data_IF_909205136709
#
_entry.id   IF_909205136709
#
_cell.length_a   1.000
_cell.length_b   1.000
_cell.length_c   1.000
_cell.angle_alpha   90.00
_cell.angle_beta   90.00
_cell.angle_gamma   90.00
#
_symmetry.space_group_name_H-M   'P 1'
#
loop_
_entity.id
_entity.type
_entity.pdbx_description
1 polymer ?
#
# COMPACT_ATOMS: atom_id res chain seq x y z
N UNK A 1 -5.04 3.19 15.26
CA UNK A 1 -4.77 2.08 15.44
C UNK A 1 -4.38 1.20 14.04
N UNK A 2 -3.61 0.24 14.01
CA UNK A 2 -2.74 -0.10 12.71
C UNK A 2 -4.60 -0.70 11.75
N UNK A 3 -5.44 -1.31 12.33
CA UNK A 3 -6.61 -1.13 12.03
C UNK A 3 -7.15 -0.34 10.89
N UNK A 4 -7.27 0.94 11.79
CA UNK A 4 -7.95 2.09 11.03
C UNK A 4 -7.17 2.66 10.05
N UNK A 5 -5.73 2.55 10.10
CA UNK A 5 -4.93 2.69 8.82
C UNK A 5 -5.00 1.87 7.67
N UNK A 6 -4.89 0.53 7.86
CA UNK A 6 -5.50 -0.78 6.92
C UNK A 6 -6.66 -0.37 6.24
N UNK A 7 -7.75 0.13 7.07
CA UNK A 7 -9.43 0.74 6.29
C UNK A 7 -9.39 1.70 5.95
N UNK A 8 -8.06 2.71 5.89
CA UNK A 8 -7.48 3.52 5.07
C UNK A 8 -6.80 3.62 3.84
N UNK A 9 -6.45 2.91 3.98
CA UNK A 9 -5.29 2.29 3.01
C UNK A 9 -5.63 1.12 1.90
N UNK A 10 -7.14 0.48 2.10
CA UNK A 10 -7.83 -0.13 1.49
C UNK A 10 -8.57 0.64 0.18
N UNK A 11 -9.41 1.47 0.59
CA UNK A 11 -9.83 2.27 -1.09
C UNK A 11 -8.73 2.76 -2.67
N UNK A 12 -7.50 2.83 -1.33
CA UNK A 12 -6.48 2.96 -2.97
C UNK A 12 -6.00 2.27 -3.19
N UNK A 13 -6.05 0.61 -2.78
CA UNK A 13 -5.93 -0.55 -3.68
C UNK A 13 -6.52 -0.76 -3.81
N UNK A 14 -7.73 -0.74 -3.67
CA UNK A 14 -9.14 -1.06 -4.64
C UNK A 14 -9.00 -0.31 -5.94
N UNK A 15 -8.95 1.11 -6.17
CA UNK A 15 -8.50 2.16 -7.01
C UNK A 15 -7.83 1.72 -8.05
N UNK A 16 -6.36 1.63 -7.30
CA UNK A 16 -5.13 0.72 -8.24
C UNK A 16 -5.12 -0.68 -9.29
N UNK A 17 -5.67 -1.32 -8.52
CA UNK A 17 -5.89 -2.63 -8.96
C UNK A 17 -7.56 -3.12 -9.32
N UNK A 18 -8.16 -1.71 -9.95
CA UNK A 18 -9.33 -2.21 -10.15
C UNK A 18 -10.48 -3.04 -9.30
N UNK A 19 -10.16 -3.15 -8.13
CA UNK A 19 -10.74 -4.21 -6.92
C UNK A 19 -11.71 -4.01 -6.20
N UNK A 20 -13.21 -3.79 -6.19
CA UNK A 20 -14.31 -2.77 -5.59
C UNK A 20 -14.23 -3.75 -4.42
N UNK A 21 -14.22 -4.89 -4.43
CA UNK A 21 -14.07 -6.22 -3.48
C UNK A 21 -13.05 -7.20 -2.51
N UNK A 22 -11.80 -6.47 -2.47
CA UNK A 22 -10.53 -6.79 -2.47
C UNK A 22 -10.75 -6.10 -0.84
N UNK A 23 -10.43 -7.22 0.36
CA UNK A 23 -10.17 -7.07 1.55
C UNK A 23 -8.73 -7.30 2.40
N UNK A 24 -8.45 -6.09 2.56
CA UNK A 24 -6.81 -6.20 2.25
C UNK A 24 -6.66 -6.65 3.92
N UNK A 25 -5.42 -7.52 4.13
CA UNK A 25 -4.85 -7.89 5.52
C UNK A 25 -3.55 -7.52 5.49
N UNK A 26 -2.98 -7.72 6.61
CA UNK A 26 -1.42 -7.31 6.31
C UNK A 26 -0.29 -7.73 5.75
N UNK A 27 -0.55 -9.76 5.95
CA UNK A 27 0.49 -10.25 5.15
C UNK A 27 0.05 -10.51 3.74
N UNK A 28 -0.53 -9.58 2.84
CA UNK A 28 -0.75 -10.19 2.08
C UNK A 28 0.24 -9.27 0.84
N UNK A 29 0.57 -9.85 0.05
CA UNK A 29 1.97 -9.51 -0.92
C UNK A 29 1.48 -9.18 -2.16
N UNK A 30 1.94 -9.28 -3.45
CA UNK A 30 1.45 -9.34 -5.05
C UNK A 30 1.04 -10.18 -5.47
N UNK A 31 1.41 -11.68 -4.73
CA UNK A 31 1.18 -12.80 -5.26
C UNK A 31 -0.09 -12.94 -5.31
N UNK A 32 -0.97 -12.45 -4.08
CA UNK A 32 -2.12 -12.34 -3.92
C UNK A 32 -3.07 -11.29 -4.23
N UNK A 33 -2.53 -10.36 -5.13
CA UNK A 33 -3.55 -9.33 -5.31
C UNK A 33 -3.78 -9.55 -7.30
N UNK A 34 -4.45 -9.77 -7.87
CA UNK A 34 -4.31 -10.07 -9.82
C UNK A 34 -3.69 -8.43 -9.81
N UNK A 35 -3.26 -8.26 -10.84
CA UNK A 35 -2.57 -7.25 -11.98
C UNK A 35 -1.83 -6.66 -10.65
N UNK A 36 -1.22 -6.74 -9.66
CA UNK A 36 0.32 -6.42 -8.46
C UNK A 36 1.63 -7.04 -8.93
N UNK A 37 1.63 -6.41 -10.44
CA UNK A 37 3.33 -6.44 -10.55
C UNK A 37 4.01 -5.00 -10.18
N UNK A 38 5.38 -5.22 -10.62
CA UNK A 38 6.35 -3.73 -10.47
C UNK A 38 6.02 -2.67 -11.11
N UNK A 39 5.49 -2.62 -12.31
CA UNK A 39 4.70 -1.25 -12.31
C UNK A 39 3.33 -0.74 -11.79
N UNK A 40 2.42 -1.77 -11.67
CA UNK A 40 1.32 -1.28 -10.36
C UNK A 40 1.85 -1.22 -8.98
N UNK A 41 2.76 -1.77 -8.57
CA UNK A 41 3.48 -1.63 -7.37
C UNK A 41 3.90 -0.27 -7.50
N UNK A 42 4.72 0.63 -8.29
CA UNK A 42 5.30 1.69 -8.41
C UNK A 42 3.92 2.95 -8.68
N UNK A 43 2.61 2.38 -9.14
CA UNK A 43 1.67 3.09 -9.15
C UNK A 43 1.12 3.67 -7.92
N UNK A 44 0.87 2.11 -7.10
CA UNK A 44 0.17 2.29 -5.60
C UNK A 44 1.02 2.95 -5.08
N UNK A 45 2.25 3.02 -4.51
CA UNK A 45 3.56 4.06 -3.93
C UNK A 45 2.72 5.29 -4.81
N UNK A 46 2.51 5.88 -5.49
CA UNK A 46 2.49 7.46 -5.97
C UNK A 46 1.22 7.24 -5.31
N UNK A 47 0.28 6.47 -5.80
CA UNK A 47 -1.13 7.09 -5.08
C UNK A 47 -1.51 6.78 -2.95
N UNK A 48 -0.69 5.95 -2.67
CA UNK A 48 -0.43 6.17 -1.44
C UNK A 48 0.30 7.68 -1.08
N UNK A 49 1.26 8.01 -1.58
CA UNK A 49 2.20 9.57 -1.61
C UNK A 49 1.06 10.39 -1.70
N UNK A 50 0.28 10.54 -2.48
CA UNK A 50 -0.62 11.64 -2.69
C UNK A 50 -1.84 11.93 -1.49
N UNK A 51 -2.66 10.04 -1.72
CA UNK A 51 -3.41 9.75 -0.45
C UNK A 51 -3.09 10.62 0.69
N UNK A 52 -1.85 10.33 1.53
CA UNK A 52 -1.67 10.55 2.45
C UNK A 52 -0.78 12.12 2.96
N UNK A 53 -0.62 12.77 1.86
CA UNK A 53 0.63 13.56 1.57
C UNK A 53 2.00 13.27 2.22
N UNK A 54 2.55 11.84 2.00
CA UNK A 54 4.05 11.33 2.74
C UNK A 54 4.78 11.74 1.34
N UNK A 55 6.04 11.14 1.73
CA UNK A 55 7.20 10.80 0.41
C UNK A 55 7.75 9.61 0.95
N UNK A 56 8.28 8.59 0.45
CA UNK A 56 8.77 7.52 0.39
C UNK A 56 10.41 7.60 -0.42
N UNK A 57 11.35 7.06 0.42
CA UNK A 57 12.76 7.10 -0.31
C UNK A 57 12.79 6.22 -1.15
N UNK A 58 13.41 6.30 -2.20
CA UNK A 58 13.99 4.63 -3.11
C UNK A 58 14.28 3.35 -1.72
N UNK A 59 14.81 3.72 -1.37
CA UNK A 59 15.98 3.09 -0.24
C UNK A 59 14.71 2.05 0.54
N UNK A 60 13.44 2.94 1.06
CA UNK A 60 12.39 2.04 1.78
C UNK A 60 11.59 1.60 0.83
N UNK A 61 11.63 2.20 -0.13
CA UNK A 61 10.80 0.69 -1.41
C UNK A 61 11.55 -0.17 -1.70
N UNK A 62 12.45 -0.58 -1.41
CA UNK A 62 12.91 -1.71 -1.38
C UNK A 62 12.74 -2.73 -0.55
N UNK A 63 12.82 -2.57 0.39
CA UNK A 63 11.92 -3.40 1.64
C UNK A 63 10.11 -3.60 1.88
N UNK A 64 9.85 -3.26 0.58
CA UNK A 64 7.93 -3.41 0.69
C UNK A 64 8.12 -5.07 0.26
N UNK A 65 7.78 -5.81 0.89
CA UNK A 65 7.39 -6.99 0.51
C UNK A 65 5.77 -7.37 0.74
N UNK A 66 5.38 -7.12 1.71
CA UNK A 66 3.91 -7.21 1.71
C UNK A 66 3.01 -5.72 2.49
N UNK A 67 1.79 -5.62 2.45
CA UNK A 67 1.32 -4.29 3.28
C UNK A 67 1.28 -4.48 4.10
N UNK A 68 1.69 -5.39 5.27
CA UNK A 68 2.47 -4.74 6.51
C UNK A 68 3.40 -4.28 6.56
N UNK A 69 4.52 -3.94 5.60
CA UNK A 69 5.26 -3.42 5.25
C UNK A 69 5.17 -1.79 5.02
N UNK A 70 3.83 -1.59 3.88
CA UNK A 70 3.46 -0.56 3.56
C UNK A 70 2.73 0.46 5.00
N UNK A 71 2.45 -0.10 5.59
CA UNK A 71 1.47 -0.12 7.05
C UNK A 71 2.66 0.72 7.60
N UNK A 72 3.68 0.14 7.79
CA UNK A 72 4.89 0.41 8.58
C UNK A 72 5.78 1.58 8.39
N UNK A 73 5.49 1.62 7.52
CA UNK A 73 6.26 2.51 6.33
C UNK A 73 5.20 4.13 6.45
N UNK A 74 4.16 4.20 6.18
CA UNK A 74 3.22 4.90 6.72
C UNK A 74 2.96 5.26 8.12
N UNK A 75 3.27 4.47 8.81
CA UNK A 75 3.17 4.83 10.19
C UNK A 75 5.05 5.91 10.43
N UNK A 76 5.72 5.65 9.93
CA UNK A 76 6.96 6.33 10.06
C UNK A 76 7.30 7.60 9.75
N UNK A 77 6.12 7.64 8.43
CA UNK A 77 5.85 9.04 8.23
C UNK A 77 4.56 9.76 9.14
N UNK A 78 4.21 9.46 10.04
CA UNK A 78 3.19 10.53 10.67
C UNK A 78 1.71 10.23 10.83
N UNK A 79 1.40 9.09 9.79
CA UNK A 79 0.05 8.69 9.29
C UNK A 79 -0.69 8.06 10.35
#
# INVERSE_FOLDING_TARGET
>A
MRSDLLTRVTPVFRNNFNAPDLVLNETMTAKDVEGWDSFAHINLIMALEDTFNVRFETSELGQIGCVGDLLTLLESKGV
#
